data_IF_399130163215
#
_entry.id   IF_399130163215
#
_cell.length_a   1.000
_cell.length_b   1.000
_cell.length_c   1.000
_cell.angle_alpha   90.00
_cell.angle_beta   90.00
_cell.angle_gamma   90.00
#
_symmetry.space_group_name_H-M   'P 1'
#
loop_
_entity.id
_entity.type
_entity.pdbx_description
1 polymer ?
#
# COMPACT_ATOMS: atom_id res chain seq x y z
N UNK A 1 -9.91 -4.27 22.77
CA UNK A 1 -8.92 -4.82 22.78
C UNK A 1 -8.21 -4.39 22.18
N UNK A 2 -7.23 -5.17 21.41
CA UNK A 2 -5.98 -4.39 20.79
C UNK A 2 -5.88 -5.30 19.59
N UNK A 3 -5.90 -4.64 18.19
CA UNK A 3 -5.98 -5.12 17.03
C UNK A 3 -4.43 -5.47 16.98
N UNK A 4 -4.16 -6.74 16.70
CA UNK A 4 -2.88 -7.22 16.48
C UNK A 4 -2.36 -7.24 15.49
N UNK A 5 -2.83 -6.68 14.38
CA UNK A 5 -2.25 -7.39 13.20
C UNK A 5 -1.32 -5.60 12.38
N UNK A 6 -0.47 -5.72 11.82
CA UNK A 6 0.63 -4.72 11.59
C UNK A 6 -0.40 -3.67 10.98
N UNK A 7 -0.10 -2.16 11.10
CA UNK A 7 -0.92 -1.25 10.31
C UNK A 7 0.41 -0.43 10.25
N UNK A 8 0.10 -0.30 8.92
CA UNK A 8 1.39 1.19 8.38
C UNK A 8 1.31 2.24 8.85
N UNK A 9 2.13 3.15 9.08
CA UNK A 9 1.44 4.59 9.69
C UNK A 9 1.07 4.92 7.67
N UNK A 10 -0.27 5.43 7.48
CA UNK A 10 -0.97 5.62 6.53
C UNK A 10 -0.35 6.54 6.20
N UNK A 11 -0.27 7.90 7.08
CA UNK A 11 0.28 9.19 6.38
C UNK A 11 1.92 9.34 6.21
N UNK A 12 2.47 8.21 6.39
CA UNK A 12 4.16 8.26 6.01
C UNK A 12 4.26 8.96 4.59
N UNK A 13 5.43 9.09 4.38
CA UNK A 13 4.99 9.58 2.42
C UNK A 13 5.54 8.40 2.05
N UNK A 14 5.05 8.12 0.40
CA UNK A 14 4.77 7.03 -0.25
C UNK A 14 5.06 7.35 -1.56
N UNK A 15 5.48 6.53 -2.29
CA UNK A 15 5.90 6.87 -3.94
C UNK A 15 5.09 5.67 -4.91
N UNK A 16 4.10 5.90 -4.98
CA UNK A 16 3.39 5.15 -5.79
C UNK A 16 4.19 4.57 -7.33
N UNK A 17 4.77 3.58 -7.73
CA UNK A 17 5.44 3.72 -9.21
C UNK A 17 4.59 2.76 -10.27
N UNK A 18 4.84 2.94 -11.59
CA UNK A 18 4.29 1.81 -12.43
C UNK A 18 5.55 1.13 -13.51
N UNK A 19 5.99 0.12 -13.29
CA UNK A 19 6.89 -0.45 -14.11
C UNK A 19 6.97 -0.27 -15.44
N UNK A 20 5.54 0.35 -15.83
CA UNK A 20 5.77 0.97 -16.87
C UNK A 20 6.24 2.18 -17.65
N UNK A 21 6.21 3.49 -16.69
CA UNK A 21 7.05 4.26 -17.17
C UNK A 21 6.44 5.39 -16.51
N UNK A 22 5.57 5.14 -16.26
CA UNK A 22 4.08 6.73 -16.10
C UNK A 22 4.70 6.80 -14.77
N UNK A 23 4.37 8.44 -14.56
CA UNK A 23 4.89 9.07 -14.01
C UNK A 23 4.56 9.10 -12.20
N UNK A 24 5.57 8.87 -11.48
CA UNK A 24 5.00 8.81 -9.97
C UNK A 24 4.42 9.44 -9.39
N UNK A 25 3.48 9.08 -8.40
CA UNK A 25 2.94 9.71 -7.47
C UNK A 25 3.31 9.93 -6.19
N UNK A 26 4.04 10.70 -5.87
CA UNK A 26 4.73 11.36 -4.55
C UNK A 26 3.52 11.33 -3.62
N UNK A 27 3.09 10.90 -2.47
CA UNK A 27 2.17 11.32 -1.75
C UNK A 27 1.84 10.43 -0.74
N UNK A 28 0.95 10.20 0.44
CA UNK A 28 1.19 9.56 1.30
C UNK A 28 0.85 7.48 0.89
N UNK A 29 1.10 6.74 1.81
CA UNK A 29 0.75 5.49 1.82
C UNK A 29 -0.80 5.13 1.33
N UNK A 30 -1.51 6.13 2.22
CA UNK A 30 -3.08 5.63 2.36
C UNK A 30 -3.65 6.22 0.61
N UNK A 31 -2.81 7.54 0.34
CA UNK A 31 -3.18 7.70 -0.98
C UNK A 31 -2.82 7.03 -2.25
N UNK A 32 -1.40 6.18 -1.84
CA UNK A 32 -1.07 5.50 -2.73
C UNK A 32 -1.71 4.23 -2.89
N UNK A 33 -2.17 3.52 -1.85
CA UNK A 33 -2.92 2.49 -2.09
C UNK A 33 -4.47 2.80 -2.31
N UNK A 34 -5.16 3.97 -2.33
CA UNK A 34 -6.20 4.69 -3.02
C UNK A 34 -5.95 4.70 -4.74
N UNK A 35 -5.42 5.31 -4.76
CA UNK A 35 -4.82 4.88 -5.98
C UNK A 35 -4.50 4.32 -6.67
N UNK A 36 -3.59 3.33 -6.16
CA UNK A 36 -3.78 1.88 -6.91
C UNK A 36 -4.85 1.28 -6.81
N UNK A 37 -5.73 1.08 -5.81
CA UNK A 37 -7.34 0.30 -5.93
C UNK A 37 -7.76 0.44 -7.24
N UNK A 38 -8.16 1.74 -7.93
CA UNK A 38 -8.55 2.45 -9.10
C UNK A 38 -7.85 2.02 -10.24
N UNK A 39 -6.44 1.08 -10.18
CA UNK A 39 -6.21 0.87 -11.73
C UNK A 39 -6.51 -0.70 -12.09
N UNK A 40 -6.94 -1.00 -13.36
CA UNK A 40 -7.02 -1.93 -13.74
C UNK A 40 -6.10 -2.93 -13.50
N UNK A 41 -6.50 -4.43 -13.40
CA UNK A 41 -5.67 -5.68 -12.95
C UNK A 41 -4.15 -5.42 -13.65
N UNK A 42 -4.35 -4.85 -15.36
CA UNK A 42 -3.14 -5.14 -15.75
C UNK A 42 -2.31 -4.02 -15.15
N UNK A 43 -2.61 -3.20 -14.89
CA UNK A 43 -1.76 -1.97 -14.44
C UNK A 43 -1.67 -2.73 -13.04
N UNK A 44 -2.36 -2.75 -11.82
CA UNK A 44 -2.13 -3.46 -10.84
C UNK A 44 -0.86 -3.99 -10.54
N UNK A 45 -0.63 -4.89 -11.61
CA UNK A 45 0.98 -5.97 -12.04
C UNK A 45 1.82 -5.39 -11.83
N UNK A 46 2.09 -3.92 -12.34
CA UNK A 46 3.33 -3.70 -12.53
C UNK A 46 3.11 -2.46 -11.84
N UNK A 47 2.46 -2.04 -10.44
CA UNK A 47 2.41 -1.20 -9.31
C UNK A 47 3.16 -1.39 -8.80
N UNK A 48 4.09 -0.63 -8.02
CA UNK A 48 4.70 -0.89 -6.93
C UNK A 48 4.62 0.47 -6.06
N UNK A 49 4.65 0.19 -5.18
CA UNK A 49 4.98 1.31 -3.77
C UNK A 49 6.44 1.29 -2.96
N UNK A 50 6.39 2.51 -2.96
CA UNK A 50 8.27 2.77 -2.53
C UNK A 50 7.65 3.38 -1.10
N UNK A 51 8.64 3.09 -0.21
CA UNK A 51 8.34 3.18 0.98
C UNK A 51 9.38 4.20 1.31
N UNK A 52 9.56 5.39 2.65
CA UNK A 52 10.42 5.88 3.52
C UNK A 52 11.20 5.27 4.44
N UNK A 53 10.08 4.33 5.01
CA UNK A 53 10.51 3.52 6.57
C UNK A 53 9.94 2.24 5.97
N UNK A 54 10.72 1.17 6.51
CA UNK A 54 10.08 -0.29 6.57
C UNK A 54 8.70 -0.35 6.91
N UNK A 55 7.77 -1.44 6.13
CA UNK A 55 6.75 -1.82 7.04
C UNK A 55 6.43 -3.05 7.08
N UNK A 56 5.59 -3.50 7.88
CA UNK A 56 5.66 -4.90 8.38
C UNK A 56 4.92 -5.28 7.38
N UNK A 57 5.42 -6.75 6.79
CA UNK A 57 4.46 -7.62 5.88
C UNK A 57 3.29 -8.71 6.19
N UNK A 58 2.10 -8.27 5.64
CA UNK A 58 1.27 -8.91 6.65
C UNK A 58 1.43 -10.45 6.36
N UNK A 59 1.33 -11.23 7.57
CA UNK A 59 1.55 -12.42 7.74
C UNK A 59 2.86 -12.94 8.08
N UNK A 60 4.24 -11.58 8.13
CA UNK A 60 5.51 -12.56 8.06
C UNK A 60 5.97 -11.37 9.29
N UNK A 61 7.37 -11.77 9.25
CA UNK A 61 7.94 -11.40 10.46
C UNK A 61 9.28 -10.15 9.46
N UNK A 62 9.18 -9.92 8.65
CA UNK A 62 9.94 -9.14 7.94
C UNK A 62 9.03 -8.36 7.73
N UNK A 63 9.94 -6.98 7.46
CA UNK A 63 9.91 -5.85 6.94
C UNK A 63 9.68 -5.62 5.10
N UNK A 64 9.37 -4.49 4.77
CA UNK A 64 9.78 -4.24 3.55
C UNK A 64 9.82 -2.82 3.07
N UNK A 65 10.72 -2.17 2.56
CA UNK A 65 10.65 -0.71 1.69
C UNK A 65 9.92 -0.90 0.15
N UNK A 66 9.71 -1.98 -0.28
CA UNK A 66 8.73 -1.90 -1.37
C UNK A 66 7.64 -2.70 -1.45
N UNK A 67 6.67 -2.34 -1.94
CA UNK A 67 5.07 -2.93 -1.88
C UNK A 67 4.78 -3.50 -2.98
N UNK A 68 4.86 -4.75 -2.87
CA UNK A 68 4.59 -5.82 -4.22
C UNK A 68 2.53 -5.42 -4.83
N UNK A 69 2.23 -5.85 -5.44
CA UNK A 69 0.31 -5.62 -5.92
C UNK A 69 0.09 -6.39 -4.53
N UNK A 70 0.12 -7.92 -4.37
CA UNK A 70 -1.12 -8.27 -3.74
C UNK A 70 -0.87 -7.67 -2.38
N UNK A 71 0.78 -7.40 -1.86
CA UNK A 71 0.53 -6.68 -0.63
C UNK A 71 0.07 -5.65 -0.55
N UNK A 72 -0.11 -4.52 -1.39
CA UNK A 72 -0.81 -2.97 -2.01
C UNK A 72 -2.43 -3.51 -1.70
N UNK A 73 -2.67 -4.20 -2.54
CA UNK A 73 -3.98 -5.20 -1.92
C UNK A 73 -4.41 -5.41 -0.70
N UNK A 74 -3.55 -6.16 0.32
CA UNK A 74 -4.09 -6.27 1.84
C UNK A 74 -3.99 -5.57 1.83
N UNK A 75 -4.14 -4.18 1.46
CA UNK A 75 -3.32 -2.49 2.44
C UNK A 75 -4.61 -2.31 1.93
N UNK A 76 -4.87 -2.23 0.63
CA UNK A 76 -6.54 -1.40 0.35
C UNK A 76 -7.65 -2.02 0.88
N UNK A 77 -7.63 -3.59 0.88
CA UNK A 77 -8.55 -4.41 2.02
C UNK A 77 -8.95 -3.55 3.52
N UNK A 78 -7.36 -3.62 3.71
CA UNK A 78 -7.63 -3.54 5.51
C UNK A 78 -8.48 -1.81 5.37
N UNK A 79 -7.79 -0.68 4.43
CA UNK A 79 -8.39 0.44 4.43
C UNK A 79 -9.66 0.80 4.11
N UNK A 80 -10.05 -0.03 3.43
CA UNK A 80 -11.63 -0.43 3.10
C UNK A 80 -12.26 -0.47 4.55
N UNK A 81 -11.74 -1.46 5.10
CA UNK A 81 -12.85 -2.16 5.91
C UNK A 81 -12.53 -0.77 7.57
N UNK A 82 -11.66 -0.18 7.85
CA UNK A 82 -11.50 0.98 8.61
C UNK A 82 -12.17 1.70 7.81
N UNK A 83 -12.23 2.39 6.85
CA UNK A 83 -12.92 3.61 6.97
C UNK A 83 -14.89 3.07 6.48
N UNK A 84 -14.71 1.86 6.67
CA UNK A 84 -16.17 1.39 7.02
C UNK A 84 -16.67 1.03 7.82
N UNK A 85 -15.83 1.09 8.86
CA UNK A 85 -16.03 1.26 10.63
C UNK A 85 -16.65 2.29 11.10
N UNK A 86 -17.99 2.72 11.71
CA UNK A 86 -18.42 3.49 12.08
C UNK A 86 -18.74 3.04 13.49
#
# INVERSE_FOLDING_TARGET
>A
MTDKSPTPAWDQPATLIDLDGTTPLIATIRDCVRHFAMFKPAAKADARILLTAPVARVGRRTRTWVLNPDEIDALAYKLAVEQHDD
#
